data_IF_561591195265
#
_entry.id   IF_561591195265
#
_cell.length_a   1.000
_cell.length_b   1.000
_cell.length_c   1.000
_cell.angle_alpha   90.00
_cell.angle_beta   90.00
_cell.angle_gamma   90.00
#
_symmetry.space_group_name_H-M   'P 1'
#
loop_
_entity.id
_entity.type
_entity.pdbx_description
1 polymer ?
#
# COMPACT_ATOMS: atom_id res chain seq x y z
N UNK A 1 36.64 -47.64 -19.88
CA UNK A 1 35.51 -46.58 -20.28
C UNK A 1 35.05 -46.71 -21.16
N UNK A 2 35.64 -46.82 -22.43
CA UNK A 2 34.34 -47.02 -23.93
C UNK A 2 34.47 -48.15 -23.89
N UNK A 3 34.62 -49.05 -23.48
CA UNK A 3 33.83 -50.57 -23.87
C UNK A 3 33.35 -51.26 -22.75
N UNK A 4 34.06 -51.61 -21.72
CA UNK A 4 33.46 -52.69 -20.63
C UNK A 4 32.24 -51.71 -19.60
N UNK A 5 32.99 -50.52 -19.61
CA UNK A 5 32.15 -49.39 -18.62
C UNK A 5 30.90 -49.59 -19.04
N UNK A 6 31.00 -49.04 -20.08
CA UNK A 6 29.40 -48.69 -20.72
C UNK A 6 28.46 -49.68 -20.79
N UNK A 7 29.68 -51.33 -21.17
CA UNK A 7 28.75 -52.49 -20.96
C UNK A 7 28.24 -52.92 -20.22
N UNK A 8 28.81 -52.72 -19.13
CA UNK A 8 28.17 -53.07 -17.53
C UNK A 8 27.37 -52.11 -16.93
N UNK A 9 27.76 -50.87 -17.42
CA UNK A 9 26.72 -49.68 -16.56
C UNK A 9 27.54 -49.92 -15.31
N UNK A 10 29.07 -49.80 -15.32
CA UNK A 10 29.76 -49.43 -14.18
C UNK A 10 29.84 -47.91 -14.24
N UNK A 11 30.76 -47.42 -13.16
CA UNK A 11 31.08 -46.10 -13.21
C UNK A 11 32.31 -45.66 -13.65
N UNK A 12 32.54 -44.86 -14.61
CA UNK A 12 33.63 -44.10 -15.20
C UNK A 12 35.02 -44.32 -14.29
N UNK A 13 36.67 -44.36 -14.82
CA UNK A 13 37.23 -44.13 -14.33
C UNK A 13 37.66 -42.86 -13.00
N UNK A 14 36.93 -41.33 -13.78
CA UNK A 14 36.67 -40.87 -13.53
C UNK A 14 36.41 -40.42 -12.67
N UNK A 15 34.76 -40.38 -12.48
CA UNK A 15 33.63 -40.47 -11.75
C UNK A 15 34.50 -41.23 -9.90
N UNK A 16 34.87 -42.65 -10.78
CA UNK A 16 35.68 -43.54 -9.10
C UNK A 16 36.31 -42.75 -8.62
N UNK A 17 37.43 -42.19 -9.52
CA UNK A 17 38.18 -41.01 -8.86
C UNK A 17 38.21 -40.03 -7.86
N UNK A 18 36.88 -39.44 -8.64
CA UNK A 18 36.22 -38.22 -7.40
C UNK A 18 35.09 -39.40 -6.35
N UNK A 19 34.25 -40.21 -6.40
CA UNK A 19 34.25 -41.13 -5.41
C UNK A 19 34.65 -41.60 -4.56
N UNK A 20 36.25 -41.97 -4.46
CA UNK A 20 37.46 -42.28 -3.57
C UNK A 20 37.45 -41.06 -2.81
N UNK A 21 38.42 -39.93 -3.41
CA UNK A 21 38.54 -38.34 -3.35
C UNK A 21 37.42 -37.97 -2.49
N UNK A 22 36.24 -38.24 -2.59
CA UNK A 22 35.35 -37.06 -1.91
C UNK A 22 35.28 -38.29 0.01
N UNK A 23 34.78 -39.72 -0.34
CA UNK A 23 34.65 -40.57 0.72
C UNK A 23 35.77 -40.46 1.52
N UNK A 24 36.97 -40.85 1.11
CA UNK A 24 38.70 -41.02 1.38
C UNK A 24 39.29 -39.96 1.91
N UNK A 25 39.15 -38.58 2.28
CA UNK A 25 39.78 -37.61 1.29
C UNK A 25 38.92 -36.46 1.97
N UNK A 26 37.72 -36.30 1.41
CA UNK A 26 37.22 -34.96 1.50
C UNK A 26 35.99 -35.15 2.74
N UNK A 27 35.65 -36.58 3.14
CA UNK A 27 34.30 -36.56 4.06
C UNK A 27 35.07 -37.64 5.55
N UNK A 28 36.81 -37.53 5.06
CA UNK A 28 37.48 -37.66 6.63
C UNK A 28 37.15 -36.91 7.38
N UNK A 29 36.70 -37.67 8.73
CA UNK A 29 36.09 -36.54 9.51
C UNK A 29 36.72 -35.05 9.85
N UNK A 30 37.87 -35.53 10.29
CA UNK A 30 38.89 -34.02 10.79
C UNK A 30 38.79 -33.09 9.39
N UNK A 31 39.06 -33.83 8.19
CA UNK A 31 39.49 -32.93 6.93
C UNK A 31 38.13 -32.20 6.81
N UNK A 32 36.88 -33.05 6.78
CA UNK A 32 35.54 -32.39 6.22
C UNK A 32 35.17 -31.26 7.45
N UNK A 33 35.30 -31.50 8.90
CA UNK A 33 34.89 -30.45 9.57
C UNK A 33 36.16 -29.20 9.52
N UNK A 34 37.36 -29.50 9.30
CA UNK A 34 37.89 -28.37 9.32
C UNK A 34 37.80 -27.85 8.09
N UNK A 35 37.79 -28.13 6.84
CA UNK A 35 37.46 -27.40 5.82
C UNK A 35 36.26 -26.52 5.68
N UNK A 36 34.99 -27.06 5.97
CA UNK A 36 33.73 -26.99 6.44
C UNK A 36 33.88 -25.88 7.73
N UNK A 37 34.62 -25.54 8.95
CA UNK A 37 34.89 -24.50 9.29
C UNK A 37 35.39 -23.33 8.96
N UNK A 38 36.70 -23.40 8.24
CA UNK A 38 37.70 -22.94 7.73
C UNK A 38 36.63 -21.85 6.39
N UNK A 39 35.98 -22.90 5.62
CA UNK A 39 34.86 -22.03 4.72
C UNK A 39 34.21 -20.79 5.52
N UNK A 40 33.44 -21.53 6.32
CA UNK A 40 32.63 -20.40 7.43
C UNK A 40 33.29 -19.50 7.81
N UNK A 41 34.18 -19.51 8.39
CA UNK A 41 35.14 -18.35 9.39
C UNK A 41 35.28 -17.42 8.27
N UNK A 42 36.03 -17.90 6.88
CA UNK A 42 36.31 -16.98 5.92
C UNK A 42 35.05 -16.12 5.62
N UNK A 43 33.90 -16.68 5.15
CA UNK A 43 32.66 -15.67 5.49
C UNK A 43 32.19 -15.26 6.40
N UNK A 44 32.56 -15.37 7.51
CA UNK A 44 31.97 -15.12 8.64
C UNK A 44 32.88 -13.45 8.74
N UNK A 45 34.62 -13.68 8.48
CA UNK A 45 35.41 -12.42 8.53
C UNK A 45 34.77 -11.68 7.23
N UNK A 46 34.73 -12.07 6.13
CA UNK A 46 34.26 -10.92 5.26
C UNK A 46 33.13 -10.35 5.51
N UNK A 47 31.52 -11.17 6.47
CA UNK A 47 30.56 -10.04 6.97
C UNK A 47 31.10 -8.88 7.86
N UNK A 48 32.06 -9.22 8.53
CA UNK A 48 32.75 -8.37 9.24
C UNK A 48 33.39 -6.97 8.78
N UNK A 49 33.89 -6.98 7.41
CA UNK A 49 34.65 -6.69 6.09
C UNK A 49 35.80 -6.53 6.58
N UNK A 50 36.11 -7.60 6.61
CA UNK A 50 37.59 -8.42 6.20
C UNK A 50 37.74 -8.71 5.04
N UNK A 51 39.13 -9.00 4.75
CA UNK A 51 39.85 -9.23 3.18
C UNK A 51 39.42 -10.74 3.29
N UNK A 52 38.93 -11.16 2.54
CA UNK A 52 39.29 -12.80 2.86
C UNK A 52 39.62 -13.32 1.04
N UNK A 53 39.77 -14.58 0.81
CA UNK A 53 40.68 -15.09 -0.44
C UNK A 53 39.18 -15.72 -0.99
N UNK A 54 38.24 -15.24 -1.48
CA UNK A 54 36.94 -15.48 -2.38
C UNK A 54 37.49 -16.86 -3.44
N UNK A 55 38.71 -16.39 -4.07
CA UNK A 55 39.09 -17.56 -5.09
C UNK A 55 39.15 -18.89 -4.17
N UNK A 56 39.60 -19.03 -3.32
CA UNK A 56 39.13 -20.45 -2.35
C UNK A 56 38.30 -20.81 -2.07
N UNK A 57 37.05 -19.82 -1.71
CA UNK A 57 35.96 -20.58 -1.25
C UNK A 57 35.43 -20.59 -2.45
N UNK A 58 35.02 -20.27 -3.85
CA UNK A 58 35.30 -20.41 -5.09
C UNK A 58 35.32 -22.27 -5.30
N UNK A 59 36.57 -22.14 -5.05
CA UNK A 59 37.02 -23.37 -5.96
C UNK A 59 36.71 -24.39 -5.17
N UNK A 60 36.70 -24.28 -3.62
CA UNK A 60 36.25 -25.58 -2.70
C UNK A 60 34.70 -25.53 -2.87
N UNK A 61 33.79 -24.97 -2.98
CA UNK A 61 32.39 -24.83 -3.68
C UNK A 61 32.36 -25.66 -4.79
N UNK A 62 33.22 -25.85 -5.86
CA UNK A 62 32.77 -25.76 -7.06
C UNK A 62 33.29 -27.12 -7.16
N UNK A 63 35.02 -27.49 -6.28
CA UNK A 63 35.09 -29.15 -6.15
C UNK A 63 33.82 -29.86 -5.07
N UNK A 64 33.29 -29.09 -4.61
CA UNK A 64 32.15 -29.77 -3.40
C UNK A 64 31.09 -30.30 -4.65
N UNK A 65 30.58 -29.46 -5.37
CA UNK A 65 29.61 -30.00 -6.39
C UNK A 65 30.10 -30.52 -7.30
N UNK A 66 31.23 -30.59 -7.94
CA UNK A 66 31.80 -32.03 -8.84
C UNK A 66 32.40 -33.09 -8.00
N UNK A 67 32.13 -33.38 -6.74
CA UNK A 67 32.29 -34.20 -5.94
C UNK A 67 30.73 -34.64 -5.86
N UNK A 68 29.56 -34.29 -6.27
CA UNK A 68 28.02 -34.54 -6.08
C UNK A 68 28.01 -35.29 -7.45
N UNK A 69 29.08 -35.61 -8.44
CA UNK A 69 28.58 -36.18 -9.79
C UNK A 69 27.31 -35.50 -10.28
N UNK A 70 26.28 -36.32 -10.35
CA UNK A 70 24.76 -35.56 -10.94
C UNK A 70 23.99 -34.66 -10.40
N UNK A 71 24.37 -34.81 -8.78
CA UNK A 71 23.69 -33.72 -7.89
C UNK A 71 24.74 -32.84 -7.36
N UNK A 72 24.09 -32.22 -6.20
CA UNK A 72 24.63 -31.27 -5.44
C UNK A 72 24.50 -31.63 -4.12
N UNK A 73 24.51 -32.92 -4.02
CA UNK A 73 24.07 -33.71 -2.15
C UNK A 73 25.34 -33.23 -1.67
N UNK A 74 26.72 -33.37 -2.51
CA UNK A 74 28.29 -32.94 -1.44
C UNK A 74 28.47 -31.62 -0.79
N UNK A 75 27.95 -30.65 -2.01
CA UNK A 75 27.34 -29.07 -1.64
C UNK A 75 26.85 -29.20 -0.85
N UNK A 76 25.43 -29.28 -0.58
CA UNK A 76 24.55 -29.10 0.69
C UNK A 76 24.99 -29.85 1.72
N UNK A 77 25.21 -30.81 1.62
CA UNK A 77 25.54 -31.68 3.48
C UNK A 77 26.65 -31.08 3.81
N UNK A 78 27.63 -31.14 3.33
CA UNK A 78 29.58 -30.66 4.09
C UNK A 78 29.17 -29.30 4.09
N UNK A 79 28.24 -28.41 3.37
CA UNK A 79 28.52 -26.99 3.09
C UNK A 79 27.56 -26.09 3.30
N UNK A 80 26.44 -25.97 2.15
CA UNK A 80 25.47 -25.47 2.05
C UNK A 80 24.71 -25.02 3.40
N UNK A 81 24.01 -26.69 4.07
CA UNK A 81 23.29 -26.96 5.16
C UNK A 81 23.59 -25.86 6.20
N UNK A 82 25.38 -26.29 6.89
CA UNK A 82 25.72 -25.70 7.89
C UNK A 82 26.32 -23.99 7.77
N UNK A 83 26.19 -23.42 6.54
CA UNK A 83 26.21 -21.81 5.87
C UNK A 83 25.03 -21.12 6.45
N UNK A 84 23.98 -22.16 5.72
CA UNK A 84 22.59 -21.20 5.82
C UNK A 84 22.07 -21.54 7.77
N UNK A 85 22.62 -22.41 8.00
CA UNK A 85 22.40 -22.27 9.39
C UNK A 85 23.28 -21.17 10.22
N UNK A 86 24.82 -21.22 10.13
CA UNK A 86 25.27 -19.70 10.86
C UNK A 86 24.87 -18.58 10.27
N UNK A 87 24.94 -18.29 9.09
CA UNK A 87 23.84 -17.42 8.65
C UNK A 87 22.88 -16.83 8.82
N UNK A 88 21.47 -17.73 9.80
CA UNK A 88 20.60 -17.61 10.59
C UNK A 88 21.29 -17.21 11.53
N UNK A 89 21.78 -17.69 12.62
CA UNK A 89 22.21 -17.05 13.77
C UNK A 89 22.81 -15.83 13.93
N UNK A 90 23.83 -15.05 12.74
CA UNK A 90 24.17 -14.56 12.44
C UNK A 90 23.22 -13.01 12.10
N UNK A 91 22.83 -13.36 11.59
CA UNK A 91 21.33 -12.37 11.14
C UNK A 91 20.54 -12.04 12.08
N UNK A 92 20.15 -13.43 13.18
CA UNK A 92 19.47 -13.09 14.34
C UNK A 92 20.46 -12.55 15.62
N UNK A 93 21.53 -12.44 15.61
CA UNK A 93 22.31 -11.31 15.94
C UNK A 93 22.45 -9.75 15.84
N UNK A 94 22.08 -9.79 14.57
CA UNK A 94 21.91 -8.54 13.64
C UNK A 94 21.27 -7.73 13.53
N UNK A 95 19.80 -8.71 13.62
CA UNK A 95 18.54 -8.41 13.45
C UNK A 95 18.58 -7.36 14.82
N UNK A 96 18.92 -7.84 16.11
CA UNK A 96 18.50 -7.38 17.35
C UNK A 96 19.43 -6.18 17.81
N UNK A 97 20.61 -6.07 17.46
CA UNK A 97 21.49 -4.45 17.54
C UNK A 97 21.30 -3.64 16.13
N UNK A 98 20.42 -3.95 15.30
CA UNK A 98 20.09 -2.98 14.23
C UNK A 98 18.90 -2.33 14.81
N UNK A 99 17.52 -3.20 15.20
CA UNK A 99 16.59 -2.80 16.20
C UNK A 99 16.92 -1.77 17.27
N UNK A 100 17.86 -2.10 17.65
CA UNK A 100 17.81 -1.57 18.89
C UNK A 100 18.89 -0.20 18.70
N UNK A 101 19.62 -0.25 18.03
CA UNK A 101 20.23 0.84 17.40
C UNK A 101 19.97 2.15 16.53
N UNK A 102 19.24 1.24 15.67
CA UNK A 102 18.69 2.27 14.31
C UNK A 102 16.87 2.79 14.39
N UNK A 103 16.73 3.62 13.71
CA UNK A 103 15.42 4.07 12.89
C UNK A 103 14.80 2.68 11.77
N UNK A 104 13.34 3.19 12.29
CA UNK A 104 13.07 1.93 10.71
C UNK A 104 13.51 1.97 9.71
N UNK A 105 13.40 3.40 9.00
CA UNK A 105 13.94 3.78 7.76
C UNK A 105 15.45 3.11 7.72
N UNK A 106 16.48 3.63 8.31
CA UNK A 106 17.89 3.16 8.62
C UNK A 106 17.83 1.63 8.93
N UNK A 107 17.10 1.23 9.52
CA UNK A 107 17.10 -0.41 9.62
C UNK A 107 16.62 -1.20 8.47
N UNK A 108 15.49 -0.64 7.21
CA UNK A 108 15.11 -0.95 6.22
C UNK A 108 16.48 -0.79 4.84
N UNK A 109 16.94 -0.42 4.82
CA UNK A 109 18.22 0.20 4.14
C UNK A 109 19.41 -0.72 4.39
N UNK A 110 19.66 -0.97 5.44
CA UNK A 110 20.40 -2.20 6.13
C UNK A 110 20.16 -3.41 5.87
N UNK A 111 19.02 -3.67 5.85
CA UNK A 111 18.66 -4.80 5.56
C UNK A 111 18.61 -4.95 4.28
N UNK A 112 18.10 -3.84 3.22
CA UNK A 112 18.63 -3.99 1.79
C UNK A 112 19.92 -4.35 1.51
N UNK A 113 20.84 -3.48 2.45
CA UNK A 113 22.24 -3.90 1.86
C UNK A 113 22.52 -4.98 2.09
N UNK A 114 22.50 -6.33 2.83
CA UNK A 114 22.57 -7.44 3.50
C UNK A 114 22.03 -8.54 2.40
N UNK A 115 20.96 -7.93 2.15
CA UNK A 115 20.29 -9.05 0.73
C UNK A 115 21.09 -8.92 -0.46
N UNK A 116 21.72 -7.67 -0.84
CA UNK A 116 22.21 -7.39 -1.85
C UNK A 116 23.62 -7.87 -1.83
N UNK A 117 24.29 -7.49 -0.66
CA UNK A 117 25.68 -8.35 -0.26
C UNK A 117 25.70 -9.86 0.05
N UNK A 118 24.60 -10.66 0.19
CA UNK A 118 24.27 -12.08 -0.11
C UNK A 118 24.52 -12.23 -1.18
N UNK A 119 23.44 -12.10 -2.17
CA UNK A 119 23.70 -11.90 -3.70
C UNK A 119 24.91 -11.92 -4.03
N UNK A 120 25.58 -10.66 -3.71
CA UNK A 120 26.63 -10.86 -4.79
C UNK A 120 27.97 -11.68 -4.17
N UNK A 121 27.87 -11.96 -2.70
CA UNK A 121 28.47 -13.37 -2.99
C UNK A 121 28.44 -14.50 -3.02
N UNK A 122 26.81 -14.82 -3.38
CA UNK A 122 26.88 -15.93 -4.24
C UNK A 122 27.51 -15.88 -5.83
N UNK A 123 27.08 -14.97 -6.31
CA UNK A 123 27.70 -14.42 -7.39
C UNK A 123 29.18 -15.23 -7.57
N UNK A 124 29.96 -14.35 -6.48
CA UNK A 124 31.50 -14.14 -7.02
C UNK A 124 32.02 -15.64 -6.13
N UNK A 125 31.29 -16.45 -4.97
CA UNK A 125 32.09 -17.61 -4.27
C UNK A 125 31.19 -18.54 -4.24
N UNK A 126 29.97 -18.58 -4.55
CA UNK A 126 29.65 -20.04 -4.29
C UNK A 126 28.68 -20.23 -5.12
N UNK A 127 27.32 -21.67 -5.32
CA UNK A 127 27.13 -21.82 -6.55
C UNK A 127 25.76 -21.06 -6.30
N UNK A 128 25.31 -20.94 -8.02
CA UNK A 128 23.62 -20.23 -7.48
C UNK A 128 22.82 -20.33 -7.04
N UNK A 129 23.08 -21.69 -7.21
CA UNK A 129 21.49 -22.42 -6.41
C UNK A 129 21.38 -22.11 -5.44
N UNK A 130 22.39 -21.58 -4.54
CA UNK A 130 22.47 -20.96 -2.74
C UNK A 130 21.98 -19.80 -2.95
N UNK A 131 21.95 -18.80 -3.87
CA UNK A 131 21.28 -17.62 -3.95
C UNK A 131 19.69 -17.52 -3.02
N UNK A 132 18.85 -18.00 -3.79
CA UNK A 132 17.27 -18.66 -3.28
C UNK A 132 17.48 -18.74 -1.43
N UNK A 133 18.17 -19.97 -1.13
CA UNK A 133 18.13 -20.58 0.22
C UNK A 133 18.51 -18.94 1.43
N UNK A 134 19.79 -18.47 0.95
CA UNK A 134 20.22 -17.51 1.44
C UNK A 134 19.80 -16.15 1.69
N UNK A 135 19.38 -15.77 0.74
CA UNK A 135 18.17 -14.62 0.47
C UNK A 135 16.50 -15.04 1.82
N UNK A 136 16.26 -16.09 1.36
CA UNK A 136 15.62 -16.53 2.12
C UNK A 136 15.56 -16.40 3.75
N UNK A 137 16.65 -17.29 4.05
CA UNK A 137 17.20 -17.11 5.54
C UNK A 137 17.60 -15.04 5.83
N UNK A 138 17.70 -14.50 5.26
CA UNK A 138 18.15 -12.90 5.33
C UNK A 138 16.45 -12.41 5.61
N UNK A 139 15.70 -12.78 4.80
CA UNK A 139 14.08 -12.68 4.50
C UNK A 139 13.57 -12.75 5.96
N UNK A 140 14.04 -14.14 6.42
CA UNK A 140 12.97 -14.71 7.39
C UNK A 140 13.54 -14.28 9.00
N UNK A 141 14.74 -13.89 8.99
CA UNK A 141 15.56 -13.42 10.19
C UNK A 141 15.50 -11.68 10.54
N UNK A 142 15.63 -11.35 9.28
CA UNK A 142 15.90 -9.29 9.43
C UNK A 142 14.38 -9.06 8.93
N UNK A 143 13.21 -9.66 8.47
CA UNK A 143 11.91 -8.76 8.17
C UNK A 143 11.09 -9.67 8.97
N UNK A 144 10.64 -11.35 8.11
CA UNK A 144 9.21 -11.82 9.20
C UNK A 144 9.13 -12.18 10.47
N UNK A 145 10.24 -12.21 11.13
CA UNK A 145 10.48 -12.09 12.48
C UNK A 145 10.49 -10.99 13.05
N UNK A 146 10.24 -9.88 12.80
CA UNK A 146 10.34 -8.59 13.03
C UNK A 146 9.36 -7.61 12.46
N UNK A 147 8.53 -8.00 11.65
CA UNK A 147 7.46 -7.17 10.96
C UNK A 147 6.87 -6.01 11.78
N UNK A 148 6.03 -6.73 13.04
CA UNK A 148 5.35 -5.57 13.79
C UNK A 148 6.11 -4.98 14.64
N UNK A 149 7.25 -4.97 15.16
CA UNK A 149 8.50 -4.19 15.33
C UNK A 149 9.00 -2.99 14.56
N UNK A 150 9.14 -3.58 13.48
CA UNK A 150 9.53 -2.59 12.62
C UNK A 150 8.47 -1.05 12.14
N UNK A 151 7.12 -2.56 11.94
CA UNK A 151 5.81 -1.28 11.55
C UNK A 151 5.65 -0.07 12.57
N UNK A 152 5.22 -0.71 14.12
CA UNK A 152 5.38 -0.19 15.31
C UNK A 152 6.30 0.45 16.02
N UNK A 153 7.35 0.44 15.31
CA UNK A 153 8.50 1.42 15.79
C UNK A 153 8.42 2.78 16.34
N UNK A 154 8.94 3.10 17.60
CA UNK A 154 8.40 4.43 18.31
C UNK A 154 9.13 5.05 17.40
N UNK A 155 7.98 6.50 17.25
CA UNK A 155 9.04 8.03 16.56
C UNK A 155 8.99 7.69 15.17
N UNK A 156 9.45 6.35 14.59
CA UNK A 156 10.14 5.82 13.10
C UNK A 156 9.38 4.90 12.20
N UNK A 157 8.14 4.41 12.79
CA UNK A 157 7.62 2.91 12.38
C UNK A 157 6.41 3.76 11.52
N UNK A 158 5.62 2.71 10.65
CA UNK A 158 4.52 3.33 9.64
C UNK A 158 3.56 4.37 10.22
N UNK A 159 3.15 4.37 11.49
CA UNK A 159 2.38 5.57 12.03
C UNK A 159 3.45 7.11 11.98
N UNK A 160 4.44 7.40 12.39
CA UNK A 160 5.20 8.12 12.35
C UNK A 160 5.63 8.11 11.00
N UNK A 161 5.65 7.56 9.62
CA UNK A 161 5.81 7.81 8.83
C UNK A 161 4.54 8.55 8.03
N UNK A 162 3.29 7.79 8.51
CA UNK A 162 1.76 8.17 7.66
C UNK A 162 1.90 9.77 8.55
N UNK A 163 2.28 9.82 9.91
CA UNK A 163 1.80 11.35 10.12
C UNK A 163 2.75 12.60 9.40
N UNK A 164 3.91 12.10 9.45
CA UNK A 164 4.79 12.78 8.51
C UNK A 164 5.05 13.18 7.39
N UNK A 165 4.12 12.64 6.60
CA UNK A 165 4.41 12.78 5.23
C UNK A 165 5.46 11.51 4.44
N UNK A 166 5.99 10.90 5.33
CA UNK A 166 7.40 10.43 4.63
C UNK A 166 7.00 9.36 3.33
N UNK A 167 6.46 9.65 2.64
CA UNK A 167 6.27 9.16 1.01
C UNK A 167 7.55 7.77 0.70
N UNK A 168 8.36 8.51 0.54
CA UNK A 168 10.00 7.80 0.28
C UNK A 168 10.11 6.50 1.25
N UNK A 169 10.16 6.66 2.48
CA UNK A 169 10.16 5.85 3.78
C UNK A 169 9.12 4.38 3.35
N UNK A 170 7.72 5.28 3.42
CA UNK A 170 6.68 4.34 3.52
C UNK A 170 7.26 3.87 2.01
N UNK A 171 7.58 3.88 0.89
CA UNK A 171 7.69 3.06 -0.53
C UNK A 171 8.84 2.06 0.15
N UNK A 172 9.94 2.48 0.68
CA UNK A 172 11.23 1.48 1.02
C UNK A 172 10.78 0.55 1.83
N UNK A 173 9.45 1.08 2.70
CA UNK A 173 8.74 0.08 3.75
C UNK A 173 8.02 -0.58 3.09
N UNK A 174 6.89 -0.67 1.77
CA UNK A 174 6.18 -1.29 1.40
C UNK A 174 6.81 -2.22 0.39
N UNK A 175 8.21 -1.90 -0.32
CA UNK A 175 9.13 -3.00 -1.21
C UNK A 175 9.73 -3.66 -0.31
N UNK A 176 10.61 -3.50 0.99
CA UNK A 176 10.95 -4.72 1.77
C UNK A 176 9.71 -5.78 2.21
N UNK A 177 8.77 -5.10 2.98
CA UNK A 177 7.52 -5.82 2.89
C UNK A 177 6.67 -6.87 2.32
N UNK A 178 6.88 -6.53 0.83
CA UNK A 178 6.46 -7.07 -0.24
C UNK A 178 6.95 -8.54 -0.51
N UNK A 179 8.26 -8.80 0.02
CA UNK A 179 9.41 -9.89 -0.02
C UNK A 179 8.92 -10.78 0.80
N UNK A 180 8.24 -10.46 1.84
CA UNK A 180 7.74 -11.70 2.68
C UNK A 180 6.20 -12.06 2.67
N UNK A 181 6.00 -13.14 2.85
CA UNK A 181 4.49 -13.70 3.48
C UNK A 181 3.79 -12.95 4.75
N UNK A 182 2.28 -12.45 4.38
CA UNK A 182 2.00 -11.71 5.33
C UNK A 182 2.73 -10.39 5.81
N UNK A 183 3.59 -9.61 4.97
CA UNK A 183 4.52 -8.44 5.16
C UNK A 183 3.55 -7.46 4.85
N UNK A 184 2.68 -7.18 3.82
CA UNK A 184 1.96 -6.36 2.90
C UNK A 184 0.60 -6.48 4.06
N UNK A 185 0.23 -7.39 4.74
CA UNK A 185 -0.68 -7.45 5.38
C UNK A 185 -0.85 -6.90 6.98
N UNK A 186 0.59 -7.20 7.47
CA UNK A 186 0.76 -6.71 8.76
C UNK A 186 0.99 -4.81 8.90
N UNK A 187 1.49 -4.29 7.54
CA UNK A 187 1.60 -2.83 7.23
C UNK A 187 -0.06 -2.42 6.67
N UNK A 188 -0.90 -3.46 6.24
CA UNK A 188 -2.15 -2.63 6.30
C UNK A 188 -3.02 -2.14 7.20
N UNK A 189 -2.34 -3.96 8.77
CA UNK A 189 -3.46 -3.56 9.94
C UNK A 189 -2.89 -2.37 10.64
N UNK A 190 -1.84 -2.08 10.81
CA UNK A 190 -1.28 -0.38 11.56
C UNK A 190 -1.87 0.64 10.40
N UNK A 191 -1.69 0.49 9.24
CA UNK A 191 -2.15 1.59 8.97
C UNK A 191 -4.02 1.91 9.02
N UNK A 192 -5.04 0.55 8.80
CA UNK A 192 -5.91 0.66 9.18
C UNK A 192 -6.42 1.41 10.49
N UNK A 193 -5.45 0.65 11.44
CA UNK A 193 -5.50 1.29 13.35
C UNK A 193 -5.64 3.06 13.15
N UNK A 194 -4.49 3.54 12.38
CA UNK A 194 -4.23 4.49 11.90
C UNK A 194 -5.06 5.22 11.48
N UNK A 195 -5.55 4.63 10.43
CA UNK A 195 -6.50 5.19 9.61
C UNK A 195 -8.22 5.54 10.39
N UNK A 196 -8.43 4.48 10.96
CA UNK A 196 -9.75 4.47 11.52
C UNK A 196 -9.46 5.22 12.98
N UNK A 197 -8.70 5.58 13.75
CA UNK A 197 -8.26 6.72 14.99
C UNK A 197 -8.31 7.67 14.19
N UNK A 198 -7.96 8.34 13.17
CA UNK A 198 -7.55 9.66 12.40
C UNK A 198 -9.36 10.08 11.93
N UNK A 199 -10.29 9.22 11.49
CA UNK A 199 -11.67 9.36 11.14
C UNK A 199 -12.29 9.15 11.73
N UNK A 200 -11.99 8.70 13.10
CA UNK A 200 -13.28 8.72 14.43
C UNK A 200 -13.13 9.98 15.09
N UNK A 201 -11.56 10.78 15.14
CA UNK A 201 -11.59 11.92 15.95
C UNK A 201 -12.18 12.75 15.07
N UNK A 202 -12.38 12.49 13.60
CA UNK A 202 -12.98 13.76 12.51
C UNK A 202 -14.86 13.58 12.56
N UNK A 203 -14.96 12.57 12.91
CA UNK A 203 -16.48 12.29 12.81
C UNK A 203 -17.01 12.15 14.45
N UNK A 204 -15.89 11.76 15.23
CA UNK A 204 -16.73 12.14 16.76
C UNK A 204 -17.45 13.38 16.74
N UNK A 205 -18.91 12.98 17.46
CA UNK A 205 -19.82 13.87 18.54
C UNK A 205 -19.47 15.00 19.27
N UNK A 206 -18.65 15.26 20.02
CA UNK A 206 -17.70 15.59 20.98
C UNK A 206 -17.52 17.48 21.17
N UNK A 207 -18.42 17.82 19.94
CA UNK A 207 -18.63 19.17 20.40
C UNK A 207 -19.92 19.72 19.15
N UNK A 208 -20.96 20.07 20.19
CA UNK A 208 -22.23 20.93 19.71
C UNK A 208 -21.54 21.48 19.21
N UNK A 209 -21.93 22.01 17.89
CA UNK A 209 -21.36 23.29 16.90
C UNK A 209 -20.21 22.35 15.61
N UNK A 210 -19.93 21.59 15.37
CA UNK A 210 -19.00 21.45 14.35
C UNK A 210 -19.43 22.41 13.03
N UNK A 211 -18.75 22.42 12.28
CA UNK A 211 -19.39 23.12 10.91
C UNK A 211 -19.36 22.15 9.81
N UNK A 212 -20.21 21.83 9.20
CA UNK A 212 -20.59 21.00 8.38
C UNK A 212 -19.56 20.88 7.41
N UNK A 213 -18.93 22.43 6.88
CA UNK A 213 -18.23 22.08 5.94
C UNK A 213 -17.15 22.53 6.17
N UNK A 214 -16.27 22.28 7.55
CA UNK A 214 -14.99 21.66 8.35
C UNK A 214 -14.52 20.47 8.26
N UNK A 215 -16.11 19.83 8.72
CA UNK A 215 -16.44 18.47 8.96
C UNK A 215 -16.33 17.79 7.70
N UNK A 216 -16.61 18.05 6.46
CA UNK A 216 -16.65 17.50 5.22
C UNK A 216 -15.35 17.31 4.40
N UNK A 217 -14.54 18.90 4.74
CA UNK A 217 -13.18 19.47 4.11
C UNK A 217 -12.23 18.48 5.05
N UNK A 218 -12.16 18.04 6.52
CA UNK A 218 -11.65 17.71 6.72
C UNK A 218 -11.32 15.74 6.66
N UNK A 219 -12.52 15.26 6.03
CA UNK A 219 -12.17 13.96 5.66
C UNK A 219 -11.97 14.04 3.87
N UNK A 220 -12.18 15.36 3.26
CA UNK A 220 -11.58 15.04 1.90
C UNK A 220 -10.08 15.11 2.01
N UNK A 221 -9.60 16.24 2.82
CA UNK A 221 -8.06 16.23 3.18
C UNK A 221 -7.96 14.76 3.41
N UNK A 222 -8.09 14.08 4.88
CA UNK A 222 -7.36 12.80 4.76
C UNK A 222 -7.76 12.15 3.70
N UNK A 223 -8.68 11.78 2.88
CA UNK A 223 -9.04 10.93 1.95
C UNK A 223 -7.62 11.25 0.93
N UNK A 224 -7.49 12.38 0.72
CA UNK A 224 -6.66 13.06 -0.58
C UNK A 224 -5.39 12.44 -0.05
N UNK A 225 -4.91 12.32 1.43
CA UNK A 225 -3.61 12.41 1.86
C UNK A 225 -3.15 10.71 1.81
N UNK A 226 -4.41 9.96 2.02
CA UNK A 226 -3.94 8.39 1.70
C UNK A 226 -4.06 8.17 0.62
N UNK A 227 -5.01 8.61 -0.58
CA UNK A 227 -4.81 8.29 -1.67
C UNK A 227 -3.58 8.75 -2.38
N UNK A 228 -2.84 9.92 -1.95
CA UNK A 228 -1.36 10.08 -2.11
C UNK A 228 -0.62 8.93 -1.96
N UNK A 229 -0.51 8.84 -0.64
CA UNK A 229 0.12 7.34 0.20
C UNK A 229 0.04 6.26 -1.02
N UNK A 230 -1.21 5.95 -1.62
CA UNK A 230 -1.49 4.78 -2.10
C UNK A 230 -0.44 4.92 -3.63
N UNK A 231 -0.90 5.70 -3.97
CA UNK A 231 -0.50 5.99 -5.28
C UNK A 231 1.14 6.45 -5.16
N UNK A 232 1.98 7.09 -4.44
CA UNK A 232 3.35 7.57 -4.10
C UNK A 232 3.73 6.09 -3.49
N UNK A 233 3.47 5.63 -2.62
CA UNK A 233 4.51 5.04 -2.03
C UNK A 233 4.11 3.27 -1.94
N UNK A 234 2.29 3.00 -2.04
CA UNK A 234 2.24 1.68 -1.72
C UNK A 234 1.90 1.16 -3.37
N UNK A 235 2.44 1.56 -4.42
CA UNK A 235 1.78 1.42 -5.75
C UNK A 235 0.72 0.93 -6.30
N UNK A 236 -0.41 2.01 -5.50
CA UNK A 236 -1.65 1.83 -5.71
C UNK A 236 -2.42 0.24 -5.94
N UNK A 237 -1.32 -0.70 -4.75
CA UNK A 237 -1.86 -1.45 -4.21
C UNK A 237 -3.21 -2.06 -4.06
N UNK A 238 -3.79 -3.13 -4.17
CA UNK A 238 -5.23 -3.48 -4.32
C UNK A 238 -5.64 -3.83 -2.47
N UNK A 239 -5.09 -4.05 -1.85
CA UNK A 239 -5.17 -4.68 -0.39
C UNK A 239 -5.41 -3.05 0.07
N UNK A 240 -4.30 -2.31 -0.04
CA UNK A 240 -4.51 -0.87 0.53
C UNK A 240 -5.50 -0.38 0.28
N UNK A 241 -5.67 0.22 -1.36
CA UNK A 241 -7.34 0.57 -1.22
C UNK A 241 -8.35 0.16 -1.22
N UNK A 242 -8.46 -1.03 -0.78
CA UNK A 242 -9.61 -1.81 -0.51
C UNK A 242 -10.15 -1.95 1.18
N UNK A 243 -8.65 -1.42 1.95
CA UNK A 243 -8.57 -1.18 3.30
C UNK A 243 -9.01 0.03 3.87
N UNK A 244 -8.67 1.33 3.13
CA UNK A 244 -8.55 2.69 3.01
C UNK A 244 -10.30 2.50 2.70
N UNK A 245 -10.71 2.31 1.41
CA UNK A 245 -12.22 2.68 1.09
C UNK A 245 -13.15 1.69 2.14
N UNK A 246 -13.06 0.81 3.22
CA UNK A 246 -13.67 0.14 4.19
C UNK A 246 -13.41 1.04 5.41
N UNK A 247 -12.38 1.40 5.74
CA UNK A 247 -12.28 2.57 6.69
C UNK A 247 -13.01 3.56 6.45
N UNK A 248 -12.70 4.17 5.33
CA UNK A 248 -13.86 5.22 5.18
C UNK A 248 -15.02 4.81 5.01
N UNK A 249 -15.76 3.62 4.80
CA UNK A 249 -17.22 3.58 5.21
C UNK A 249 -17.12 3.43 6.79
N UNK A 250 -16.35 2.48 7.07
CA UNK A 250 -16.74 2.06 8.42
C UNK A 250 -16.88 3.54 9.60
N UNK A 251 -16.18 4.75 9.34
CA UNK A 251 -16.27 5.73 10.25
C UNK A 251 -17.01 6.99 9.78
N UNK A 252 -16.94 7.03 8.46
CA UNK A 252 -18.06 8.08 7.90
C UNK A 252 -19.84 7.61 8.63
N UNK A 253 -19.90 6.35 8.55
CA UNK A 253 -21.27 6.09 8.81
C UNK A 253 -21.43 5.74 10.66
N UNK A 254 -20.21 6.02 11.24
CA UNK A 254 -20.24 6.07 12.53
C UNK A 254 -20.87 7.41 13.35
N UNK A 255 -21.43 8.48 12.59
CA UNK A 255 -21.92 9.62 12.39
C UNK A 255 -23.47 9.68 11.74
N UNK A 256 -24.24 9.73 12.14
CA UNK A 256 -25.92 9.95 11.61
C UNK A 256 -26.49 11.04 11.14
N UNK A 257 -25.32 11.99 11.30
CA UNK A 257 -25.13 13.65 10.67
C UNK A 257 -24.46 13.56 9.60
N UNK A 258 -23.33 12.94 9.09
CA UNK A 258 -22.96 12.66 7.68
C UNK A 258 -23.27 12.63 7.03
N UNK A 259 -24.78 12.08 6.63
CA UNK A 259 -25.95 12.47 5.05
C UNK A 259 -25.86 13.99 5.26
N UNK A 260 -26.15 14.74 6.37
CA UNK A 260 -26.85 15.93 6.60
C UNK A 260 -25.80 17.05 5.82
N UNK A 261 -24.56 16.63 6.85
CA UNK A 261 -22.87 17.47 6.48
C UNK A 261 -22.84 17.55 4.95
N UNK A 262 -22.61 16.19 4.56
CA UNK A 262 -22.16 16.11 3.19
C UNK A 262 -23.15 17.11 1.84
N UNK A 263 -24.40 17.13 2.25
CA UNK A 263 -25.55 17.53 1.93
C UNK A 263 -25.20 19.48 1.65
N UNK A 264 -25.67 20.26 3.24
CA UNK A 264 -24.94 21.35 3.24
C UNK A 264 -23.19 21.35 2.72
N UNK A 265 -22.50 20.95 2.82
CA UNK A 265 -21.25 20.89 2.12
C UNK A 265 -21.56 21.43 0.83
N UNK A 266 -22.39 20.60 -0.10
CA UNK A 266 -23.11 20.81 -1.18
C UNK A 266 -23.13 21.68 -1.74
N UNK A 267 -24.36 22.08 -0.84
CA UNK A 267 -25.23 23.62 -0.88
C UNK A 267 -24.22 24.70 -0.57
N UNK A 268 -23.13 24.66 -0.08
CA UNK A 268 -22.21 25.45 0.50
C UNK A 268 -21.14 26.31 -1.15
N UNK A 269 -21.03 24.87 -1.92
CA UNK A 269 -20.18 25.02 -2.75
C UNK A 269 -21.24 25.30 -3.88
N UNK A 270 -22.61 25.16 -4.05
CA UNK A 270 -23.42 25.41 -5.57
C UNK A 270 -24.03 26.90 -4.79
N UNK A 271 -23.71 27.66 -3.90
CA UNK A 271 -24.38 28.94 -3.80
C UNK A 271 -23.62 30.19 -4.36
N UNK A 272 -24.16 31.42 -4.78
CA UNK A 272 -23.79 32.18 -5.69
C UNK A 272 -22.89 33.21 -4.37
N UNK A 273 -22.48 33.72 -4.95
CA UNK A 273 -21.06 34.54 -3.93
C UNK A 273 -20.50 34.08 -2.90
N UNK A 274 -20.43 33.16 -2.69
CA UNK A 274 -19.67 32.48 -1.42
C UNK A 274 -18.00 32.08 -1.41
N UNK A 275 -17.62 31.96 -2.90
CA UNK A 275 -16.36 31.86 -2.57
C UNK A 275 -15.59 32.43 -4.08
N UNK A 276 -14.24 32.68 -4.47
CA UNK A 276 -13.60 32.89 -5.67
C UNK A 276 -12.97 32.04 -6.06
N UNK A 277 -13.83 30.77 -6.23
CA UNK A 277 -13.92 29.64 -7.14
C UNK A 277 -14.27 29.68 -8.38
N UNK A 278 -13.14 28.82 -8.88
CA UNK A 278 -13.75 29.06 -10.57
C UNK A 278 -14.66 27.65 -10.81
N UNK A 279 -15.73 27.78 -11.94
CA UNK A 279 -16.41 26.72 -12.36
C UNK A 279 -15.78 25.13 -11.98
N UNK A 280 -14.51 25.22 -12.66
CA UNK A 280 -13.67 23.80 -12.45
C UNK A 280 -13.10 23.49 -11.49
N UNK A 281 -12.85 24.34 -10.26
CA UNK A 281 -12.38 24.27 -9.32
C UNK A 281 -13.63 23.19 -8.29
N UNK A 282 -14.61 23.82 -8.70
CA UNK A 282 -15.97 23.18 -7.74
C UNK A 282 -16.83 22.17 -8.05
N UNK A 283 -16.02 22.00 -9.44
CA UNK A 283 -16.11 20.74 -10.39
C UNK A 283 -15.44 19.41 -9.36
N UNK A 284 -14.38 19.80 -9.21
CA UNK A 284 -13.37 19.66 -8.86
C UNK A 284 -13.57 18.46 -7.21
N UNK A 285 -14.18 19.84 -6.46
CA UNK A 285 -14.53 20.05 -5.28
C UNK A 285 -15.95 18.56 -5.00
N UNK A 286 -17.04 18.97 -6.32
CA UNK A 286 -18.30 18.02 -6.16
C UNK A 286 -17.65 16.43 -6.28
N UNK A 287 -16.82 16.19 -7.45
CA UNK A 287 -16.35 14.77 -8.14
C UNK A 287 -15.67 14.19 -6.42
N UNK A 288 -15.27 15.21 -5.79
CA UNK A 288 -14.48 14.43 -4.37
C UNK A 288 -15.37 14.11 -3.26
N UNK A 289 -16.32 15.23 -3.35
CA UNK A 289 -17.65 15.08 -2.65
C UNK A 289 -18.50 13.69 -2.32
N UNK A 290 -18.42 13.12 -4.04
CA UNK A 290 -19.08 12.00 -4.70
C UNK A 290 -18.23 11.13 -4.01
N UNK A 291 -17.19 11.11 -4.14
CA UNK A 291 -16.29 9.95 -3.28
C UNK A 291 -16.82 9.32 -1.95
N UNK A 292 -17.09 10.49 -1.15
CA UNK A 292 -17.85 10.42 0.06
C UNK A 292 -19.14 9.97 0.33
N UNK A 293 -19.84 10.23 -0.92
CA UNK A 293 -21.32 10.01 -1.13
C UNK A 293 -21.36 8.57 -1.33
N UNK A 294 -20.41 7.71 -2.10
CA UNK A 294 -20.40 6.39 -2.08
C UNK A 294 -19.80 5.61 -0.96
N UNK A 295 -19.44 6.32 -0.11
CA UNK A 295 -19.32 6.04 1.45
C UNK A 295 -19.88 5.11 2.25
N UNK A 296 -21.50 5.96 2.02
CA UNK A 296 -22.34 6.31 2.97
C UNK A 296 -23.16 5.45 2.54
N UNK A 297 -23.55 4.74 3.71
CA UNK A 297 -25.06 4.09 3.43
C UNK A 297 -25.97 4.65 3.65
N UNK A 298 -26.70 5.43 4.10
CA UNK A 298 -28.08 6.32 4.51
C UNK A 298 -28.32 7.38 3.23
N UNK A 299 -28.26 6.87 2.10
CA UNK A 299 -28.34 7.86 0.80
C UNK A 299 -30.12 8.49 0.60
N UNK A 300 -30.51 7.48 1.50
CA UNK A 300 -32.33 8.02 1.31
C UNK A 300 -32.29 9.23 2.28
N UNK A 301 -31.34 9.49 3.39
CA UNK A 301 -31.18 10.29 4.64
C UNK A 301 -30.35 11.56 3.63
N UNK A 302 -29.72 11.29 3.03
CA UNK A 302 -29.25 12.56 1.91
C UNK A 302 -29.77 12.62 1.28
N UNK A 303 -30.33 12.60 0.50
CA UNK A 303 -31.38 12.66 -0.41
C UNK A 303 -32.56 13.53 0.24
N UNK A 304 -32.94 13.45 1.04
CA UNK A 304 -33.81 14.43 1.70
C UNK A 304 -33.54 15.67 2.36
N UNK A 305 -32.48 15.52 2.55
CA UNK A 305 -31.48 17.16 2.88
C UNK A 305 -31.01 17.72 1.58
N UNK A 306 -30.24 16.77 0.57
CA UNK A 306 -30.41 17.87 -0.51
C UNK A 306 -31.42 18.14 -1.48
N UNK A 307 -32.53 17.34 -1.64
CA UNK A 307 -33.61 17.90 -2.18
C UNK A 307 -34.05 19.22 -1.27
N UNK A 308 -34.18 19.32 -0.07
CA UNK A 308 -34.85 20.57 0.98
C UNK A 308 -33.60 21.73 0.52
N UNK A 309 -32.45 21.68 0.54
CA UNK A 309 -31.41 22.41 -0.20
C UNK A 309 -31.71 22.78 -1.07
N UNK A 310 -31.75 22.28 -2.31
CA UNK A 310 -31.76 22.63 -3.70
C UNK A 310 -33.67 23.23 -3.92
N UNK A 311 -34.41 22.95 -3.35
CA UNK A 311 -35.99 23.52 -3.52
C UNK A 311 -35.32 24.93 -3.04
N UNK A 312 -34.66 25.30 -1.60
CA UNK A 312 -34.32 26.60 -1.34
C UNK A 312 -33.37 27.29 -2.34
N UNK A 313 -32.12 26.75 -2.99
CA UNK A 313 -31.74 27.26 -3.56
C UNK A 313 -32.29 28.12 -5.30
N UNK A 314 -33.35 26.95 -5.93
CA UNK A 314 -33.89 27.22 -6.79
C UNK A 314 -34.83 28.09 -6.39
N UNK A 315 -35.94 28.02 -5.44
CA UNK A 315 -36.61 29.50 -4.91
C UNK A 315 -36.43 30.50 -4.44
N UNK A 316 -34.78 30.52 -4.21
CA UNK A 316 -34.23 32.43 -4.24
C UNK A 316 -33.41 32.49 -4.91
N UNK A 317 -33.31 31.74 -5.70
CA UNK A 317 -32.20 31.98 -7.34
C UNK A 317 -31.00 32.00 -6.63
N UNK A 318 -30.26 31.32 -5.67
CA UNK A 318 -29.16 31.46 -5.13
C UNK A 318 -28.32 30.25 -5.92
N UNK A 319 -28.64 29.91 -6.96
CA UNK A 319 -27.64 28.91 -7.44
C UNK A 319 -26.30 29.30 -8.05
N UNK A 320 -25.17 29.08 -8.42
CA UNK A 320 -23.93 29.14 -8.80
C UNK A 320 -24.45 29.24 -10.42
N UNK A 321 -24.67 28.26 -11.00
CA UNK A 321 -24.86 28.02 -12.23
C UNK A 321 -26.18 26.73 -12.35
N UNK A 322 -26.64 26.94 -13.44
CA UNK A 322 -27.87 25.55 -13.55
C UNK A 322 -27.19 24.33 -14.31
N UNK A 323 -26.20 24.73 -14.75
CA UNK A 323 -25.29 23.58 -15.88
C UNK A 323 -24.77 22.89 -14.32
N UNK A 324 -24.34 23.71 -13.73
CA UNK A 324 -23.41 22.71 -12.15
C UNK A 324 -24.50 22.28 -11.30
N UNK A 325 -25.99 22.39 -11.44
CA UNK A 325 -26.65 22.02 -10.48
C UNK A 325 -27.17 20.74 -11.27
N UNK A 326 -27.35 20.57 -12.55
CA UNK A 326 -27.89 19.21 -13.47
C UNK A 326 -26.65 18.58 -13.63
N UNK A 327 -25.32 18.90 -13.77
CA UNK A 327 -23.86 17.86 -13.38
C UNK A 327 -24.12 17.42 -12.06
N UNK A 328 -24.34 17.94 -10.83
CA UNK A 328 -24.38 17.23 -9.92
C UNK A 328 -25.49 16.25 -9.65
N UNK A 329 -26.70 16.38 -10.27
CA UNK A 329 -27.93 15.51 -10.20
C UNK A 329 -27.58 14.31 -10.79
N UNK A 330 -26.89 14.88 -12.19
CA UNK A 330 -26.35 13.37 -13.08
C UNK A 330 -25.24 12.46 -12.61
N UNK A 331 -24.49 13.41 -11.87
CA UNK A 331 -23.45 12.12 -10.83
C UNK A 331 -24.22 11.68 -9.76
N UNK A 332 -25.36 11.87 -9.11
CA UNK A 332 -26.16 11.41 -8.49
C UNK A 332 -27.15 10.22 -8.67
N UNK A 333 -27.26 10.74 -10.20
CA UNK A 333 -28.10 9.45 -11.16
C UNK A 333 -27.36 8.79 -11.89
N UNK A 334 -25.57 8.46 -11.44
CA UNK A 334 -24.89 7.66 -11.91
C UNK A 334 -24.71 6.66 -10.57
N UNK A 335 -24.63 7.25 -9.91
CA UNK A 335 -24.36 6.59 -8.36
C UNK A 335 -25.54 5.31 -7.72
N UNK A 336 -26.73 6.33 -8.08
CA UNK A 336 -28.19 5.88 -7.05
C UNK A 336 -29.64 5.34 -8.55
N UNK A 337 -28.99 5.90 -9.59
CA UNK A 337 -30.06 5.83 -10.79
C UNK A 337 -31.09 6.63 -11.02
N UNK A 338 -31.74 6.72 -11.54
CA UNK A 338 -32.81 7.51 -12.23
C UNK A 338 -33.87 7.44 -11.30
N UNK A 339 -34.62 6.66 -10.47
CA UNK A 339 -35.22 6.65 -9.32
C UNK A 339 -35.12 7.68 -8.27
N UNK A 340 -33.69 7.68 -7.46
CA UNK A 340 -33.03 8.23 -6.59
C UNK A 340 -33.51 9.68 -6.79
N UNK A 341 -33.01 10.02 -8.50
CA UNK A 341 -33.07 11.72 -8.67
C UNK A 341 -34.54 12.24 -9.45
N UNK A 342 -35.64 11.32 -9.54
CA UNK A 342 -36.64 11.24 -10.42
C UNK A 342 -37.42 12.85 -10.10
N UNK A 343 -37.33 13.08 -8.54
CA UNK A 343 -38.05 13.98 -8.35
C UNK A 343 -37.16 15.50 -7.93
N UNK A 344 -35.79 15.24 -8.22
CA UNK A 344 -34.73 16.70 -7.82
C UNK A 344 -34.76 16.88 -9.10
N UNK A 345 -34.82 16.25 -10.22
CA UNK A 345 -35.20 16.22 -11.93
C UNK A 345 -36.95 16.94 -12.21
N UNK A 346 -37.83 16.29 -11.47
CA UNK A 346 -38.92 16.94 -11.67
C UNK A 346 -39.11 18.76 -10.88
N UNK A 347 -38.25 18.96 -9.79
CA UNK A 347 -38.07 20.47 -9.70
C UNK A 347 -37.43 20.92 -10.55
N UNK A 348 -36.39 20.81 -11.32
CA UNK A 348 -35.89 21.54 -12.28
C UNK A 348 -36.80 21.92 -13.54
N UNK A 349 -37.86 20.94 -14.03
CA UNK A 349 -38.78 20.99 -14.96
C UNK A 349 -40.01 22.27 -14.41
N UNK A 350 -40.33 21.95 -13.38
CA UNK A 350 -41.28 22.95 -12.67
C UNK A 350 -40.65 24.07 -12.52
N UNK A 351 -39.67 24.21 -12.24
CA UNK A 351 -39.42 26.09 -12.49
C UNK A 351 -39.23 26.28 -14.06
N UNK A 352 -38.70 25.23 -15.00
CA UNK A 352 -38.84 25.51 -16.19
C UNK A 352 -39.82 25.93 -16.71
N UNK A 353 -41.14 25.30 -16.20
CA UNK A 353 -42.25 25.70 -17.13
C UNK A 353 -43.01 26.57 -15.78
N UNK A 354 -42.67 26.96 -15.06
CA UNK A 354 -42.98 28.33 -14.11
C UNK A 354 -42.52 29.53 -14.88
N UNK A 355 -41.11 29.58 -15.65
CA UNK A 355 -40.40 30.44 -16.40
C UNK A 355 -41.23 30.81 -17.47
N UNK A 356 -41.58 30.22 -18.63
CA UNK A 356 -42.34 29.89 -19.67
C UNK A 356 -43.87 30.69 -19.67
N UNK A 357 -44.42 29.92 -18.36
CA UNK A 357 -45.44 30.74 -18.03
C UNK A 357 -45.79 31.77 -17.98
N UNK A 358 -44.53 32.41 -16.56
CA UNK A 358 -44.77 33.62 -16.66
C UNK A 358 -44.65 34.43 -17.83
N UNK A 359 -43.42 34.00 -18.73
CA UNK A 359 -43.22 34.85 -19.58
C UNK A 359 -44.34 35.02 -20.63
N UNK A 360 -45.10 34.02 -20.95
CA UNK A 360 -46.17 34.05 -21.47
C UNK A 360 -47.25 34.70 -21.35
N UNK A 361 -47.67 34.69 -19.59
CA UNK A 361 -48.65 35.62 -18.89
C UNK A 361 -47.78 37.31 -19.07
N UNK A 362 -46.52 37.66 -19.24
CA UNK A 362 -46.43 39.02 -19.39
C UNK A 362 -46.14 39.27 -20.78
N UNK A 363 -46.08 38.61 -21.97
CA UNK A 363 -46.35 38.92 -23.10
C UNK A 363 -47.85 38.92 -23.37
N UNK A 364 -48.68 38.31 -22.38
CA UNK A 364 -50.44 38.69 -22.70
C UNK A 364 -50.90 40.31 -22.47
N UNK A 365 -49.90 40.15 -21.30
CA UNK A 365 -50.35 41.45 -20.60
C UNK A 365 -49.67 43.00 -21.53
N UNK A 366 -48.55 42.65 -22.19
CA UNK A 366 -48.06 43.42 -22.88
C UNK A 366 -49.18 44.03 -24.10
N UNK A 367 -49.89 42.24 -24.54
CA UNK A 367 -50.88 42.70 -25.86
C UNK A 367 -51.96 42.83 -25.84
N UNK A 368 -52.37 42.98 -24.21
CA UNK A 368 -53.95 43.23 -23.65
C UNK A 368 -53.77 44.96 -23.16
N UNK A 369 -52.75 45.24 -23.18
CA UNK A 369 -52.46 46.79 -22.31
C UNK A 369 -53.06 47.12 -20.81
N UNK A 370 -53.42 46.14 -19.84
CA UNK A 370 -53.36 45.93 -18.51
C UNK A 370 -52.43 46.78 -17.99
N UNK A 371 -52.58 47.53 -17.72
CA UNK A 371 -50.97 47.63 -16.92
C UNK A 371 -51.90 47.63 -15.43
N UNK A 372 -50.65 46.28 -14.69
CA UNK A 372 -50.86 45.95 -13.09
C UNK A 372 -50.26 46.88 -12.29
N UNK A 373 -51.12 47.45 -11.23
CA UNK A 373 -51.52 49.04 -10.29
C UNK A 373 -49.99 48.18 -9.63
N UNK A 374 -49.10 49.08 -9.19
CA UNK A 374 -47.90 48.32 -8.32
C UNK A 374 -47.84 48.82 -7.24
#
# INVERSE_FOLDING_TARGET
>A
DRVYVQQNNVENVYNLGLIIFRDQVVRYGCIRDHLRQTLLDMIARERKGEVVDRGAIRNACQMLMILGLEGRSVYEEDFEAPFLEMSAEFFQMESQKFLAENSASVYIKKVEARINEEIERVMHCLDKSTEEPIVKVVERELISKHMKTIVEMENSGLVHMLKNGKTEDLACMYKLFSRVPNGLKTMCECMSSYLREQGKALVSEEGEGKNPVDYIQGLLDLKSRFDRFLQESFNNDRLFKQTIAGDFEYFLNLNSRSPEYLSLFIDDKLKKGVKGLTEQEVETILDKAMVLFRFMQEKDVFERYYKQHLARRLLTNKSVSDDSEKNMISKLKTECGCQFTSKLEGMFRDMSISNTTMDEFRQHLQATGVRTWG
#
